data_IF_183420049669
#
_entry.id   IF_183420049669
#
_cell.length_a   1.000
_cell.length_b   1.000
_cell.length_c   1.000
_cell.angle_alpha   90.00
_cell.angle_beta   90.00
_cell.angle_gamma   90.00
#
_symmetry.space_group_name_H-M   'P 1'
#
loop_
_entity.id
_entity.type
_entity.pdbx_description
1 polymer ?
#
# COMPACT_ATOMS: atom_id res chain seq x y z
N UNK A 1 5.11 10.75 6.45
CA UNK A 1 3.79 9.94 5.42
C UNK A 1 3.72 8.66 5.69
N UNK A 2 3.87 8.12 7.07
CA UNK A 2 3.65 7.03 7.45
C UNK A 2 2.51 6.93 8.95
N UNK A 3 1.08 7.50 8.68
CA UNK A 3 0.04 7.54 9.10
C UNK A 3 -0.83 6.81 9.17
N UNK A 4 -0.85 5.55 8.56
CA UNK A 4 -1.81 4.10 8.68
C UNK A 4 -1.17 3.08 9.01
N UNK A 5 -1.43 3.04 10.37
CA UNK A 5 -1.15 1.60 10.88
C UNK A 5 -1.26 0.19 10.24
N UNK A 6 -0.72 -0.66 10.61
CA UNK A 6 -0.29 -1.41 9.66
C UNK A 6 0.69 -1.53 8.33
N UNK A 7 0.70 -0.57 8.09
CA UNK A 7 1.56 -0.26 6.66
C UNK A 7 3.10 -0.08 6.65
N UNK A 8 3.59 -1.10 6.43
CA UNK A 8 4.94 -1.86 6.38
C UNK A 8 6.12 -1.41 5.70
N UNK A 9 5.66 -0.75 4.28
CA UNK A 9 6.10 -0.19 3.28
C UNK A 9 5.54 0.62 1.86
N UNK A 10 5.97 1.40 1.40
CA UNK A 10 4.78 2.05 0.47
C UNK A 10 5.86 2.76 -0.56
N UNK A 11 5.71 2.10 -2.15
CA UNK A 11 6.75 2.37 -2.98
C UNK A 11 6.12 3.00 -4.43
N UNK A 12 6.25 3.92 -4.72
CA UNK A 12 5.98 4.22 -6.41
C UNK A 12 7.12 3.59 -7.35
N UNK A 13 6.14 2.76 -8.77
CA UNK A 13 6.60 1.96 -9.52
C UNK A 13 6.36 2.80 -10.84
N UNK A 14 6.86 2.65 -11.59
CA UNK A 14 6.52 3.04 -13.10
C UNK A 14 6.66 4.41 -13.29
N UNK A 15 7.61 5.03 -12.92
CA UNK A 15 7.56 6.34 -12.83
C UNK A 15 6.55 7.30 -11.90
N UNK A 16 6.25 6.50 -11.08
CA UNK A 16 5.07 7.26 -9.83
C UNK A 16 3.44 7.36 -10.55
N UNK A 17 3.17 6.25 -11.41
CA UNK A 17 2.05 5.74 -12.17
C UNK A 17 1.31 4.87 -11.41
N UNK A 18 2.33 4.00 -10.83
CA UNK A 18 1.66 2.98 -9.64
C UNK A 18 2.20 3.26 -8.65
N UNK A 19 1.69 2.81 -7.48
CA UNK A 19 1.77 2.98 -5.86
C UNK A 19 1.76 1.68 -5.23
N UNK A 20 2.17 0.92 -4.53
CA UNK A 20 2.30 -0.46 -4.28
C UNK A 20 2.54 -0.24 -2.87
N UNK A 21 1.83 -0.58 -1.91
CA UNK A 21 1.52 -0.56 -0.28
C UNK A 21 1.84 -2.13 0.54
N UNK A 22 2.87 -2.10 0.90
CA UNK A 22 3.20 -3.70 1.78
C UNK A 22 2.58 -3.05 2.70
N UNK A 23 1.39 -4.08 3.66
CA UNK A 23 1.02 -4.30 5.01
C UNK A 23 1.30 -5.63 5.76
N UNK A 24 1.36 -6.04 7.05
CA UNK A 24 1.75 -7.12 7.57
C UNK A 24 -0.14 -7.44 7.79
N UNK A 25 -0.34 -9.03 7.25
CA UNK A 25 -1.42 -9.37 6.82
C UNK A 25 -1.85 -9.99 8.22
N UNK A 26 -1.00 -9.99 9.53
CA UNK A 26 -1.74 -10.07 10.58
C UNK A 26 -2.20 -8.95 11.43
N UNK A 27 -1.66 -8.02 10.94
CA UNK A 27 -2.21 -6.61 11.49
C UNK A 27 -3.48 -5.77 10.32
N UNK A 28 -3.70 -6.33 9.29
CA UNK A 28 -4.23 -5.39 8.42
C UNK A 28 -5.36 -6.53 8.11
N UNK A 29 -6.81 -6.39 8.08
CA UNK A 29 -7.67 -7.41 7.22
C UNK A 29 -7.67 -7.39 5.54
N UNK A 30 -8.62 -8.14 5.11
CA UNK A 30 -8.80 -8.05 3.52
C UNK A 30 -9.83 -6.53 3.68
N UNK A 31 -10.71 -6.05 4.59
CA UNK A 31 -11.58 -5.15 4.25
C UNK A 31 -10.93 -4.07 4.67
N UNK A 32 -9.56 -3.90 6.03
CA UNK A 32 -9.08 -2.94 5.73
C UNK A 32 -8.16 -2.19 4.40
N UNK A 33 -7.52 -3.26 3.97
CA UNK A 33 -6.68 -3.26 3.23
C UNK A 33 -7.70 -2.58 1.67
N UNK A 34 -8.69 -3.11 1.42
CA UNK A 34 -9.09 -2.35 0.22
C UNK A 34 -9.37 -1.01 0.66
N UNK A 35 -9.87 -0.74 1.97
CA UNK A 35 -10.17 0.92 2.15
C UNK A 35 -9.04 1.68 2.33
N UNK A 36 -8.01 1.19 2.65
CA UNK A 36 -6.88 1.45 2.56
C UNK A 36 -5.81 2.20 1.23
N UNK A 37 -6.61 1.49 0.25
CA UNK A 37 -6.25 1.61 -1.50
C UNK A 37 -7.06 2.58 -1.78
N UNK A 38 -8.41 2.80 -1.05
CA UNK A 38 -9.43 3.68 -1.99
C UNK A 38 -8.83 5.40 -1.17
N UNK A 39 -8.91 4.93 0.07
CA UNK A 39 -7.80 6.29 0.90
C UNK A 39 -7.30 7.08 0.30
N UNK A 40 -5.80 6.01 -0.22
CA UNK A 40 -4.54 6.39 -0.74
C UNK A 40 -5.06 7.01 -1.84
N UNK A 41 -5.87 6.23 -2.98
CA UNK A 41 -6.28 6.88 -4.28
C UNK A 41 -7.14 8.52 -3.63
N UNK A 42 -7.37 8.72 -3.11
CA UNK A 42 -8.38 9.55 -2.50
C UNK A 42 -7.10 11.18 -1.79
N UNK A 43 -6.62 10.19 -1.53
CA UNK A 43 -5.45 10.88 -0.97
C UNK A 43 -4.70 12.44 -1.93
N UNK A 44 -4.13 10.75 -2.96
CA UNK A 44 -3.50 11.30 -3.90
C UNK A 44 -3.82 12.56 -4.76
N UNK A 45 -5.35 11.73 -5.73
CA UNK A 45 -6.00 13.00 -6.25
C UNK A 45 -6.66 14.16 -6.04
N UNK A 46 -6.30 14.43 -4.36
CA UNK A 46 -6.70 15.58 -3.32
C UNK A 46 -5.03 16.35 -3.41
N UNK A 47 -4.24 15.72 -3.22
CA UNK A 47 -2.97 16.32 -2.65
C UNK A 47 -1.88 16.83 -4.07
N UNK A 48 -2.34 15.88 -5.19
CA UNK A 48 -1.63 16.01 -6.39
C UNK A 48 -2.44 16.20 -7.25
N UNK A 49 -1.92 17.70 -8.49
CA UNK A 49 -2.67 17.75 -9.90
C UNK A 49 -1.75 16.47 -10.90
N UNK A 50 -1.69 15.13 -10.70
CA UNK A 50 -1.26 14.27 -11.37
C UNK A 50 -1.72 14.30 -13.04
N UNK A 51 -1.78 14.54 -13.91
CA UNK A 51 -1.89 14.11 -14.76
C UNK A 51 -1.72 12.95 -15.41
N UNK A 52 -3.08 12.22 -15.15
CA UNK A 52 -3.71 10.81 -15.48
C UNK A 52 -3.71 10.00 -14.21
N UNK A 53 -4.36 8.83 -14.65
CA UNK A 53 -4.59 7.47 -13.47
C UNK A 53 -3.15 7.39 -13.17
N UNK A 54 -3.34 7.40 -11.46
CA UNK A 54 -2.47 6.38 -10.54
C UNK A 54 -2.93 5.13 -10.08
N UNK A 55 -2.62 4.33 -10.21
CA UNK A 55 -2.74 2.68 -9.65
C UNK A 55 -2.18 2.09 -8.53
N UNK A 56 -3.35 2.27 -7.45
CA UNK A 56 -3.10 2.02 -6.00
C UNK A 56 -2.68 0.40 -5.82
N UNK A 57 -1.86 -0.65 -5.42
CA UNK A 57 -2.14 -2.02 -5.26
C UNK A 57 -1.93 -2.30 -3.82
N UNK A 58 -2.77 -2.53 -2.74
CA UNK A 58 -2.05 -2.60 -1.33
C UNK A 58 -2.20 -4.53 -1.43
N UNK A 59 -0.88 -4.94 -0.98
CA UNK A 59 -0.69 -5.79 -0.96
C UNK A 59 -0.56 -6.45 0.43
N UNK A 60 -0.72 -7.37 1.13
CA UNK A 60 -0.86 -8.27 2.29
C UNK A 60 0.43 -9.31 2.57
N UNK A 61 1.43 -9.31 3.42
CA UNK A 61 2.57 -9.96 3.51
C UNK A 61 2.44 -10.97 4.41
N UNK A 62 2.78 -11.94 4.25
CA UNK A 62 3.07 -12.82 5.18
C UNK A 62 4.48 -13.57 5.05
N UNK A 63 5.35 -13.17 6.20
CA UNK A 63 6.58 -13.68 5.89
C UNK A 63 6.69 -14.87 6.74
N UNK A 64 7.09 -16.32 6.38
CA UNK A 64 7.43 -17.26 7.57
C UNK A 64 9.24 -17.27 6.91
N UNK A 65 10.08 -17.53 8.10
CA UNK A 65 11.10 -17.75 7.79
C UNK A 65 11.78 -19.42 8.66
N UNK A 66 12.38 -20.37 8.41
CA UNK A 66 13.01 -21.27 9.07
C UNK A 66 14.42 -21.47 8.24
N UNK A 67 15.07 -21.65 9.88
CA UNK A 67 16.43 -21.77 9.78
C UNK A 67 17.05 -23.25 9.90
N UNK A 68 17.54 -23.61 9.54
CA UNK A 68 17.76 -26.01 9.19
C UNK A 68 19.49 -25.20 9.82
N UNK A 69 19.87 -26.18 10.42
CA UNK A 69 21.59 -26.47 11.05
C UNK A 69 22.21 -27.86 10.32
#
# INVERSE_FOLDING_TARGET
AMSYDGVTKAFAIQAGRELRVMVESEKVSDQTADELSLQIAHQIENEMTYPGQVKITVIRERRAVAVAK
#
